data_IF_763043940233
#
_entry.id   IF_763043940233
#
_cell.length_a   1.000
_cell.length_b   1.000
_cell.length_c   1.000
_cell.angle_alpha   90.00
_cell.angle_beta   90.00
_cell.angle_gamma   90.00
#
_symmetry.space_group_name_H-M   'P 1'
#
loop_
_entity.id
_entity.type
_entity.pdbx_description
1 polymer ?
#
# COMPACT_ATOMS: atom_id res chain seq x y z
N UNK A 1 -60.20 11.62 1.53
CA UNK A 1 -58.97 10.77 0.93
C UNK A 1 -58.32 10.82 2.33
N UNK A 2 -57.99 9.32 2.05
CA UNK A 2 -57.73 7.84 3.31
C UNK A 2 -56.41 7.79 3.79
N UNK A 3 -56.15 7.76 5.36
CA UNK A 3 -55.11 8.37 5.87
C UNK A 3 -54.27 7.18 5.82
N UNK A 4 -54.31 5.67 4.63
CA UNK A 4 -53.57 4.43 4.87
C UNK A 4 -52.49 3.89 4.22
N UNK A 5 -52.29 5.01 3.50
CA UNK A 5 -51.52 4.26 1.85
C UNK A 5 -50.09 5.02 2.13
N UNK A 6 -49.78 5.48 3.63
CA UNK A 6 -47.96 6.19 3.37
C UNK A 6 -47.78 5.37 4.53
N UNK A 7 -47.55 4.08 4.05
CA UNK A 7 -46.70 3.08 4.60
C UNK A 7 -45.10 3.19 3.81
N UNK A 8 -44.24 3.56 4.39
CA UNK A 8 -42.94 3.24 3.93
C UNK A 8 -42.43 2.41 4.35
N UNK A 9 -42.36 1.69 2.86
CA UNK A 9 -41.37 -0.01 3.35
C UNK A 9 -40.03 0.50 4.09
N UNK A 10 -40.33 -1.04 5.21
CA UNK A 10 -39.20 -1.10 5.85
C UNK A 10 -37.87 -0.55 5.33
N UNK A 11 -36.92 -0.13 5.75
CA UNK A 11 -35.90 0.11 5.36
C UNK A 11 -34.43 -1.01 4.76
N UNK A 12 -35.15 -1.59 4.34
CA UNK A 12 -34.17 -2.53 3.33
C UNK A 12 -32.93 -2.10 3.61
N UNK A 13 -31.65 -2.43 4.30
CA UNK A 13 -30.45 -2.18 3.87
C UNK A 13 -30.11 -2.82 2.72
N UNK A 14 -30.06 -2.02 1.82
CA UNK A 14 -29.26 -2.01 0.51
C UNK A 14 -28.18 -2.68 0.40
N UNK A 15 -27.81 -3.96 1.01
CA UNK A 15 -26.32 -3.91 1.20
C UNK A 15 -25.52 -3.90 -0.59
N UNK A 16 -24.69 -3.04 -0.07
CA UNK A 16 -24.17 -2.20 -1.31
C UNK A 16 -23.43 -3.37 -2.31
N UNK A 17 -23.66 -3.77 -3.40
CA UNK A 17 -23.22 -5.12 -4.08
C UNK A 17 -21.81 -5.06 -4.24
N UNK A 18 -21.05 -3.80 -4.10
CA UNK A 18 -20.23 -3.17 -3.90
C UNK A 18 -19.33 -3.51 -2.21
N UNK A 19 -19.45 -4.53 -2.18
CA UNK A 19 -18.32 -5.41 -1.28
C UNK A 19 -17.04 -4.70 -2.10
N UNK A 20 -16.45 -3.74 -2.41
CA UNK A 20 -15.21 -3.21 -2.31
C UNK A 20 -14.00 -4.36 -1.50
N UNK A 21 -13.65 -5.32 -2.26
CA UNK A 21 -12.51 -6.48 -1.53
C UNK A 21 -11.83 -5.07 -0.90
N UNK A 22 -11.03 -4.75 0.47
CA UNK A 22 -9.95 -4.14 0.90
C UNK A 22 -8.82 -4.42 0.08
N UNK A 23 -8.48 -4.46 -1.60
CA UNK A 23 -7.09 -4.79 -1.71
C UNK A 23 -5.87 -3.99 -1.17
N UNK A 24 -6.22 -4.75 -0.07
CA UNK A 24 -4.96 -4.49 0.89
C UNK A 24 -3.59 -4.66 0.05
N UNK A 25 -2.90 -3.53 -0.24
CA UNK A 25 -1.86 -3.76 -0.54
C UNK A 25 -0.88 -4.39 -0.09
N UNK A 26 0.00 -5.50 -1.32
CA UNK A 26 0.52 -6.68 -1.07
C UNK A 26 1.86 -5.98 -0.63
N UNK A 27 2.30 -6.75 0.72
CA UNK A 27 3.83 -6.47 0.82
C UNK A 27 4.50 -7.51 0.33
N UNK A 28 5.88 -6.89 -0.41
CA UNK A 28 6.24 -7.38 -1.02
C UNK A 28 7.53 -8.10 -0.82
N UNK A 29 8.04 -6.32 0.24
CA UNK A 29 9.30 -6.71 0.84
C UNK A 29 9.71 -5.49 1.99
N UNK A 30 10.65 -5.95 3.13
CA UNK A 30 10.78 -5.37 3.55
C UNK A 30 12.45 -4.39 2.99
N UNK A 31 13.00 -3.30 3.63
CA UNK A 31 14.01 -2.77 3.07
C UNK A 31 14.43 -1.66 3.94
N UNK A 32 15.93 -1.64 3.82
CA UNK A 32 16.54 -0.18 4.60
C UNK A 32 16.83 0.78 3.30
N UNK A 33 16.98 2.16 3.65
CA UNK A 33 17.33 2.96 2.37
C UNK A 33 18.34 3.71 3.47
N UNK A 34 19.50 4.48 2.91
CA UNK A 34 20.39 5.65 2.63
C UNK A 34 20.59 6.71 1.46
N UNK A 35 19.94 7.90 2.17
CA UNK A 35 19.76 8.77 1.58
C UNK A 35 20.62 9.68 1.89
N UNK A 36 21.58 10.03 0.98
CA UNK A 36 22.72 10.42 0.98
C UNK A 36 23.73 10.32 2.38
N UNK A 37 24.46 10.93 3.24
CA UNK A 37 25.82 10.79 3.89
C UNK A 37 24.91 10.89 5.19
N UNK A 38 23.91 11.45 5.23
CA UNK A 38 22.80 11.48 6.56
C UNK A 38 21.94 11.50 7.16
N UNK A 39 21.54 10.43 6.41
CA UNK A 39 19.81 9.91 7.05
C UNK A 39 20.18 8.40 6.00
N UNK A 40 19.44 7.61 7.38
CA UNK A 40 18.99 6.13 6.92
C UNK A 40 17.71 6.19 7.93
N UNK A 41 16.68 5.48 7.04
CA UNK A 41 15.87 5.03 7.31
C UNK A 41 15.41 3.17 7.32
N UNK A 42 15.48 2.79 8.90
CA UNK A 42 15.15 1.27 8.40
C UNK A 42 13.43 0.42 8.47
N UNK A 43 13.29 -0.27 8.30
CA UNK A 43 12.31 -1.52 8.45
C UNK A 43 11.65 -0.23 7.21
N UNK A 44 11.79 0.06 6.07
CA UNK A 44 10.83 0.43 4.88
C UNK A 44 9.77 -0.89 4.62
N UNK A 45 8.59 -0.52 4.03
CA UNK A 45 8.41 -1.47 3.19
C UNK A 45 7.72 -1.12 1.76
N UNK A 46 8.16 -2.07 0.71
CA UNK A 46 7.15 -2.32 -0.85
C UNK A 46 6.03 -2.47 -0.91
N UNK A 47 5.03 -2.50 -1.31
CA UNK A 47 3.59 -3.15 -1.59
C UNK A 47 3.16 -2.41 -2.93
N UNK A 48 2.60 -3.71 -3.79
CA UNK A 48 1.81 -3.47 -4.32
C UNK A 48 0.33 -2.94 -4.57
N UNK A 49 0.41 -1.89 -4.73
CA UNK A 49 -1.50 -1.38 -4.85
C UNK A 49 -1.99 -2.34 -5.60
N UNK A 50 -3.32 -1.69 -5.32
CA UNK A 50 -4.69 -2.63 -6.71
C UNK A 50 -4.59 -2.29 -7.62
N UNK A 51 -3.56 -1.30 -8.51
CA UNK A 51 -3.32 -0.25 -9.68
C UNK A 51 -2.34 -1.45 -10.02
N UNK A 52 -1.26 -2.45 -9.20
CA UNK A 52 -0.52 -3.34 -9.59
C UNK A 52 0.72 -2.28 -9.48
N UNK A 53 0.80 -1.78 -9.34
CA UNK A 53 2.04 -0.52 -9.06
C UNK A 53 2.80 -0.63 -7.74
N UNK A 54 3.99 -1.08 -7.53
CA UNK A 54 4.81 -1.01 -6.64
C UNK A 54 4.90 0.36 -4.97
N UNK A 55 4.67 0.27 -3.96
CA UNK A 55 5.17 1.46 -4.05
C UNK A 55 6.09 1.55 -2.79
N UNK A 56 6.92 2.45 -2.19
CA UNK A 56 7.27 2.24 -0.66
C UNK A 56 6.55 3.38 -0.12
N UNK A 57 6.72 2.42 1.74
CA UNK A 57 5.94 3.03 2.15
C UNK A 57 7.25 3.60 3.67
N UNK A 58 7.02 4.88 4.40
CA UNK A 58 7.49 4.56 5.85
C UNK A 58 7.33 3.33 6.53
N UNK A 59 8.37 3.84 7.79
CA UNK A 59 7.78 2.70 8.98
C UNK A 59 6.87 3.14 9.53
N UNK A 60 6.00 2.42 10.25
CA UNK A 60 4.75 2.85 11.05
C UNK A 60 5.53 2.65 12.71
N UNK A 61 5.68 4.00 13.57
CA UNK A 61 6.23 4.23 14.96
C UNK A 61 4.74 4.20 15.62
N UNK A 62 4.17 3.20 16.22
CA UNK A 62 3.01 3.39 17.47
C UNK A 62 2.19 3.89 16.28
N UNK A 63 1.48 3.21 15.22
CA UNK A 63 0.27 3.24 14.55
C UNK A 63 0.64 4.55 13.50
N UNK A 64 1.68 5.61 14.18
CA UNK A 64 2.19 6.90 12.97
C UNK A 64 2.94 6.53 12.26
N UNK A 65 2.66 7.46 11.16
CA UNK A 65 4.24 7.75 9.99
C UNK A 65 5.39 8.08 10.60
N UNK A 66 6.35 7.45 10.38
CA UNK A 66 8.05 8.17 10.60
C UNK A 66 7.87 8.89 9.43
N UNK A 67 7.52 9.19 8.55
CA UNK A 67 8.09 9.80 7.72
C UNK A 67 7.54 10.17 5.93
N UNK A 68 7.53 11.32 5.35
CA UNK A 68 6.91 11.49 4.37
C UNK A 68 7.84 11.84 3.50
N UNK A 69 7.91 11.25 2.27
CA UNK A 69 8.70 11.78 1.12
C UNK A 69 7.76 12.76 0.02
N UNK A 70 8.65 13.79 -0.64
CA UNK A 70 8.41 14.43 -2.15
C UNK A 70 8.28 13.53 -3.01
N UNK A 71 6.84 13.27 -3.75
CA UNK A 71 6.60 12.18 -4.73
C UNK A 71 7.92 11.72 -5.24
N UNK A 72 8.59 12.87 -5.85
CA UNK A 72 9.84 12.68 -6.62
C UNK A 72 11.10 11.74 -6.20
N UNK A 73 11.18 12.32 -4.65
CA UNK A 73 11.75 10.73 -3.99
C UNK A 73 11.23 9.52 -3.94
N UNK A 74 9.88 10.00 -3.62
CA UNK A 74 9.49 8.47 -3.45
C UNK A 74 9.08 7.52 -4.37
N UNK A 75 9.15 8.23 -5.73
CA UNK A 75 9.44 7.55 -7.04
C UNK A 75 10.62 6.53 -7.19
N UNK A 76 11.81 7.57 -6.57
CA UNK A 76 13.23 7.05 -6.94
C UNK A 76 13.52 6.17 -5.95
N UNK A 77 12.95 6.13 -4.64
CA UNK A 77 12.99 4.76 -3.65
C UNK A 77 12.45 3.77 -4.07
N UNK A 78 11.58 3.99 -4.82
CA UNK A 78 10.54 2.72 -5.31
C UNK A 78 11.27 2.10 -6.08
N UNK A 79 11.50 2.77 -7.39
CA UNK A 79 12.87 2.53 -8.33
C UNK A 79 13.74 1.64 -7.75
N UNK A 80 14.36 2.43 -6.63
CA UNK A 80 16.00 1.49 -5.96
C UNK A 80 15.93 0.40 -5.24
N UNK A 81 14.76 0.42 -4.36
CA UNK A 81 14.11 -0.74 -4.42
C UNK A 81 13.03 -1.96 -4.76
N UNK A 82 12.88 -2.19 -6.07
CA UNK A 82 12.07 -2.35 -6.85
C UNK A 82 13.43 -3.11 -7.62
N UNK A 83 14.68 -2.45 -8.47
CA UNK A 83 15.77 -2.77 -8.91
C UNK A 83 16.56 -3.96 -8.22
N UNK A 84 16.69 -3.53 -6.64
CA UNK A 84 17.26 -4.09 -5.57
C UNK A 84 16.73 -5.60 -5.60
N UNK A 85 15.39 -5.29 -5.30
CA UNK A 85 14.42 -6.95 -5.24
C UNK A 85 14.46 -7.89 -6.14
N UNK A 86 14.79 -7.08 -7.50
CA UNK A 86 14.58 -7.96 -9.41
C UNK A 86 16.14 -8.30 -9.06
N UNK A 87 17.57 -7.86 -8.66
CA UNK A 87 18.74 -8.04 -8.56
C UNK A 87 18.68 -10.09 -7.26
N UNK A 88 18.27 -9.62 -6.31
CA UNK A 88 18.32 -10.44 -5.24
C UNK A 88 17.43 -11.93 -5.90
N UNK A 89 16.66 -11.55 -6.60
CA UNK A 89 15.63 -12.50 -7.12
C UNK A 89 16.55 -13.29 -8.30
N UNK A 90 17.09 -12.73 -8.74
CA UNK A 90 17.90 -13.25 -10.03
C UNK A 90 19.03 -13.91 -9.44
N UNK A 91 19.71 -13.36 -8.46
CA UNK A 91 20.96 -13.98 -8.12
C UNK A 91 20.33 -15.35 -7.04
N UNK A 92 18.89 -15.27 -6.25
CA UNK A 92 18.51 -16.70 -6.21
C UNK A 92 18.37 -17.81 -6.96
N UNK A 93 17.94 -17.54 -8.09
CA UNK A 93 17.76 -18.40 -9.23
C UNK A 93 19.09 -18.97 -9.84
N UNK A 94 19.94 -18.47 -9.55
CA UNK A 94 21.63 -18.79 -10.35
C UNK A 94 21.95 -20.26 -9.51
N UNK A 95 21.96 -19.75 -8.51
CA UNK A 95 22.20 -20.68 -7.40
C UNK A 95 21.55 -21.72 -6.98
N UNK A 96 20.53 -22.82 -7.69
CA UNK A 96 20.42 -23.96 -7.87
C UNK A 96 20.40 -24.69 -9.11
#
# INVERSE_FOLDING_TARGET
MNAKDLLLPPRGSLKNPRSVASSQAKEIAYFDIEIGPHLRLFNMVLKIGPDARPRSYAPKARGKRAASFHPDLAQQITDAAEAALKERAAHAYRRN
#
